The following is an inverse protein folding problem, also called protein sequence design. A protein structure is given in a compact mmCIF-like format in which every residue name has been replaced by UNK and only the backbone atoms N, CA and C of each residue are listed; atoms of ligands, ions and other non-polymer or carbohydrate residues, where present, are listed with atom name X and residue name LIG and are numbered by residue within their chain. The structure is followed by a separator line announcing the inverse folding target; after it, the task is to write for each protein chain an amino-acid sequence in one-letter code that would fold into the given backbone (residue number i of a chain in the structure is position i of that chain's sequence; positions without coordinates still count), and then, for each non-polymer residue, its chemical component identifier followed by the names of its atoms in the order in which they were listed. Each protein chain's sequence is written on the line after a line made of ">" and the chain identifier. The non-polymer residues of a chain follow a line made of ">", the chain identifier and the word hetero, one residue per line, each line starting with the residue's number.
data_IF_494465789813
#
_entry.id   IF_494465789813
#
_cell.length_a   1.000
_cell.length_b   1.000
_cell.length_c   1.000
_cell.angle_alpha   90.00
_cell.angle_beta   90.00
_cell.angle_gamma   90.00
#
_symmetry.space_group_name_H-M   'P 1'
#
loop_
_entity.id
_entity.type
_entity.pdbx_description
1 polymer ?
#
# COMPACT_ATOMS: atom_id res chain seq x y z
N UNK A 1 63.11 15.86 18.61
CA UNK A 1 62.93 17.30 18.16
C UNK A 1 63.25 16.96 17.37
N UNK A 2 62.22 16.46 15.77
CA UNK A 2 62.45 16.40 14.74
C UNK A 2 61.77 16.96 13.81
N UNK A 3 62.03 17.57 12.41
CA UNK A 3 61.57 18.54 11.96
C UNK A 3 60.02 17.92 11.27
N UNK A 4 59.39 19.23 11.15
CA UNK A 4 57.99 19.02 10.67
C UNK A 4 58.10 19.11 8.65
N UNK A 5 57.40 18.35 8.45
CA UNK A 5 57.72 18.67 7.21
C UNK A 5 56.17 18.93 6.11
N UNK A 6 56.14 20.35 5.67
CA UNK A 6 55.67 21.62 4.62
C UNK A 6 54.53 20.76 3.79
N UNK A 7 53.17 20.87 3.42
CA UNK A 7 52.61 20.03 2.24
C UNK A 7 53.14 20.41 1.02
N UNK A 8 53.11 19.62 -0.33
CA UNK A 8 53.89 19.95 -1.64
C UNK A 8 52.49 21.30 -2.38
N UNK A 9 53.63 21.92 -3.11
CA UNK A 9 52.58 22.90 -3.75
C UNK A 9 52.04 22.19 -4.68
N UNK A 10 50.47 22.95 -4.93
CA UNK A 10 49.57 22.60 -6.11
C UNK A 10 50.19 23.14 -7.57
N UNK A 11 49.94 22.20 -8.10
CA UNK A 11 50.01 21.88 -9.65
C UNK A 11 49.08 23.00 -10.16
N UNK A 12 49.19 23.84 -10.63
CA UNK A 12 48.18 24.71 -11.61
C UNK A 12 48.08 24.23 -12.83
N UNK A 13 46.39 23.54 -13.04
CA UNK A 13 45.91 23.44 -14.21
C UNK A 13 45.51 25.04 -15.52
N UNK A 14 45.98 24.53 -16.36
CA UNK A 14 46.29 25.73 -17.81
C UNK A 14 44.75 24.99 -18.65
N UNK A 15 43.89 25.31 -18.62
CA UNK A 15 42.96 24.64 -19.71
C UNK A 15 43.74 25.06 -21.13
N UNK A 16 43.75 24.11 -21.99
CA UNK A 16 44.08 24.34 -22.84
C UNK A 16 42.83 24.47 -24.00
N UNK A 17 42.91 25.90 -24.83
CA UNK A 17 42.10 25.90 -25.84
C UNK A 17 42.30 25.55 -26.73
N UNK A 18 41.26 24.77 -27.67
CA UNK A 18 41.01 23.75 -29.40
C UNK A 18 40.72 25.27 -29.65
N UNK A 19 41.12 25.32 -30.78
CA UNK A 19 40.34 26.53 -31.93
C UNK A 19 39.31 25.05 -32.73
N UNK A 20 38.84 26.24 -32.37
CA UNK A 20 37.01 25.91 -33.40
C UNK A 20 37.56 25.90 -34.65
N UNK A 21 37.28 24.58 -35.37
CA UNK A 21 37.23 24.72 -36.70
C UNK A 21 36.00 24.95 -37.38
N UNK A 22 35.38 26.45 -38.56
CA UNK A 22 34.39 26.73 -38.83
C UNK A 22 33.54 25.43 -39.61
N UNK A 23 32.75 24.74 -39.10
CA UNK A 23 32.51 23.78 -39.89
C UNK A 23 30.60 24.34 -40.62
N UNK A 24 30.76 24.29 -42.36
CA UNK A 24 29.63 25.14 -42.39
C UNK A 24 28.06 24.44 -41.93
N UNK A 25 27.31 24.78 -41.80
CA UNK A 25 25.56 24.74 -41.19
C UNK A 25 25.33 23.74 -42.45
N UNK A 26 25.03 22.96 -42.77
CA UNK A 26 23.68 22.27 -43.31
C UNK A 26 22.62 22.37 -42.64
N UNK A 27 21.69 22.88 -43.13
CA UNK A 27 20.12 23.09 -42.75
C UNK A 27 20.05 21.75 -42.22
N UNK A 28 19.47 22.03 -40.79
CA UNK A 28 18.91 20.83 -39.93
C UNK A 28 17.32 20.42 -40.74
N UNK A 29 17.04 18.78 -40.64
CA UNK A 29 16.31 18.56 -41.42
C UNK A 29 14.90 19.16 -40.68
N UNK A 30 13.74 19.87 -41.30
CA UNK A 30 12.67 20.30 -40.88
C UNK A 30 11.85 19.17 -40.53
N UNK A 31 11.34 19.39 -38.85
CA UNK A 31 10.98 18.39 -38.25
C UNK A 31 9.49 18.46 -38.32
N UNK A 32 8.86 17.37 -39.17
CA UNK A 32 7.48 17.36 -39.53
C UNK A 32 6.58 17.92 -37.79
N UNK A 33 5.69 18.60 -38.02
CA UNK A 33 4.77 18.77 -36.52
C UNK A 33 4.13 17.35 -36.61
N UNK A 34 4.59 17.62 -34.78
CA UNK A 34 3.53 16.19 -33.98
C UNK A 34 2.34 16.01 -34.97
N UNK A 35 2.13 14.23 -35.18
CA UNK A 35 0.98 13.94 -35.91
C UNK A 35 -0.20 14.29 -35.14
N UNK A 36 -1.60 15.23 -35.09
CA UNK A 36 -2.17 15.25 -34.57
C UNK A 36 -2.97 13.92 -33.78
N UNK A 37 -2.60 14.24 -32.55
CA UNK A 37 -3.00 12.81 -31.81
C UNK A 37 -4.61 13.18 -31.64
N UNK A 38 -5.04 12.08 -32.07
CA UNK A 38 -7.03 12.43 -32.19
C UNK A 38 -7.20 11.82 -30.49
N UNK A 39 -7.98 13.04 -30.23
CA UNK A 39 -8.37 13.10 -29.01
C UNK A 39 -7.20 13.06 -27.64
N UNK A 40 -7.02 14.42 -27.71
CA UNK A 40 -6.67 15.33 -26.41
C UNK A 40 -7.81 15.49 -25.13
N UNK A 41 -7.64 15.32 -24.78
CA UNK A 41 -8.76 15.45 -23.33
C UNK A 41 -8.74 16.55 -23.16
N UNK A 42 -10.20 17.12 -23.10
CA UNK A 42 -10.18 18.36 -22.20
C UNK A 42 -9.75 19.00 -21.19
N UNK A 43 -8.74 19.79 -21.33
CA UNK A 43 -7.76 19.94 -19.91
C UNK A 43 -8.87 20.18 -18.62
N UNK A 44 -9.54 20.77 -19.12
CA UNK A 44 -10.84 21.10 -17.75
C UNK A 44 -11.75 19.99 -17.46
N UNK A 45 -11.55 18.77 -18.11
CA UNK A 45 -12.40 17.15 -17.65
C UNK A 45 -11.81 16.74 -16.03
N UNK A 46 -13.04 16.47 -15.25
CA UNK A 46 -12.26 15.86 -14.22
C UNK A 46 -11.10 14.75 -13.80
N UNK A 47 -11.20 13.88 -15.07
CA UNK A 47 -9.84 13.13 -15.25
C UNK A 47 -8.56 13.60 -15.68
N UNK A 48 -8.70 14.93 -16.52
CA UNK A 48 -7.29 15.65 -16.84
C UNK A 48 -6.90 16.37 -15.64
N UNK A 49 -7.79 16.48 -14.62
CA UNK A 49 -7.16 17.31 -13.65
C UNK A 49 -6.70 16.54 -12.58
N UNK A 50 -7.69 15.51 -12.24
CA UNK A 50 -6.75 14.25 -11.52
C UNK A 50 -5.63 13.59 -12.02
N UNK A 51 -5.06 13.18 -13.33
CA UNK A 51 -4.36 12.55 -13.99
C UNK A 51 -2.80 13.89 -13.85
N UNK A 52 -3.29 15.62 -13.70
CA UNK A 52 -2.47 16.04 -14.15
C UNK A 52 -2.16 16.61 -12.40
N UNK A 53 -2.74 16.22 -11.25
CA UNK A 53 -2.46 15.79 -10.02
C UNK A 53 -1.47 14.72 -9.66
N UNK A 54 -1.81 13.51 -10.10
CA UNK A 54 -1.05 12.65 -9.61
C UNK A 54 0.51 12.30 -10.09
N UNK A 55 0.33 13.15 -11.69
CA UNK A 55 1.66 12.97 -11.95
C UNK A 55 2.36 14.29 -11.55
N UNK A 56 2.24 14.97 -11.33
CA UNK A 56 2.94 15.98 -10.18
C UNK A 56 3.28 15.68 -8.73
N UNK A 57 2.31 15.38 -7.97
CA UNK A 57 2.66 14.50 -6.59
C UNK A 57 2.63 12.78 -5.89
N UNK A 58 2.06 12.29 -6.81
CA UNK A 58 2.17 10.87 -6.73
C UNK A 58 3.17 10.44 -6.47
N UNK A 59 3.78 8.85 -5.74
CA UNK A 59 4.78 7.86 -6.28
C UNK A 59 4.71 7.65 -7.84
N UNK A 60 5.34 6.84 -7.82
CA UNK A 60 5.79 6.25 -9.60
C UNK A 60 4.67 5.36 -9.05
N UNK A 61 4.16 4.35 -7.93
CA UNK A 61 3.36 3.13 -7.78
C UNK A 61 1.97 3.87 -8.25
N UNK A 62 1.56 5.28 -7.56
CA UNK A 62 0.16 5.56 -7.57
C UNK A 62 -0.08 5.88 -9.39
N UNK A 63 1.28 6.69 -9.67
CA UNK A 63 0.82 6.99 -11.40
C UNK A 63 1.00 6.03 -12.32
N UNK A 64 1.40 4.75 -12.17
CA UNK A 64 1.00 3.18 -12.75
C UNK A 64 -0.17 2.96 -12.43
N UNK A 65 -0.75 3.00 -11.21
CA UNK A 65 -2.15 2.16 -10.77
C UNK A 65 -2.62 3.32 -11.66
N UNK A 66 -3.02 4.79 -11.85
CA UNK A 66 -3.52 5.42 -12.75
C UNK A 66 -3.53 4.87 -13.96
N UNK A 67 -2.39 4.73 -14.12
CA UNK A 67 -2.77 4.74 -16.42
C UNK A 67 -3.22 3.06 -16.36
N UNK A 68 -2.90 2.39 -15.42
CA UNK A 68 -3.43 0.67 -15.82
C UNK A 68 -5.26 1.08 -15.61
N UNK A 69 -5.65 1.94 -14.19
CA UNK A 69 -6.97 1.92 -14.24
C UNK A 69 -8.05 2.87 -15.13
N UNK A 70 -7.23 3.90 -15.85
CA UNK A 70 -7.75 5.23 -16.96
C UNK A 70 -7.52 4.78 -17.49
N UNK A 71 -5.97 5.03 -18.36
CA UNK A 71 -5.62 4.77 -19.23
C UNK A 71 -5.52 3.08 -20.13
N UNK A 72 -5.44 2.91 -20.01
CA UNK A 72 -5.71 0.88 -20.55
C UNK A 72 -4.29 0.64 -20.27
N UNK A 73 -3.44 1.41 -19.08
CA UNK A 73 -1.80 0.66 -19.21
C UNK A 73 -1.93 -0.97 -18.86
N UNK A 74 -0.59 -1.75 -18.81
CA UNK A 74 -0.35 -2.65 -18.98
C UNK A 74 -0.27 -3.10 -16.71
N UNK A 75 -0.65 -4.36 -16.06
CA UNK A 75 -0.18 -4.44 -15.02
C UNK A 75 1.49 -4.44 -14.73
N UNK A 76 1.98 -4.88 -16.00
CA UNK A 76 3.38 -4.84 -15.68
C UNK A 76 4.20 -3.81 -14.61
N UNK A 77 4.43 -2.59 -15.65
CA UNK A 77 5.02 -1.17 -14.94
C UNK A 77 4.13 -1.01 -13.70
N UNK A 78 3.03 -1.44 -13.47
CA UNK A 78 2.73 -1.59 -11.74
C UNK A 78 3.53 -2.56 -11.00
N UNK A 79 3.45 -3.68 -10.89
CA UNK A 79 4.30 -4.35 -10.30
C UNK A 79 5.80 -4.25 -10.71
N UNK A 80 6.43 -3.33 -11.28
CA UNK A 80 8.11 -3.24 -11.35
C UNK A 80 8.04 -2.70 -10.40
N UNK A 81 6.94 -1.33 -10.23
CA UNK A 81 6.76 -0.02 -9.30
C UNK A 81 6.99 -0.66 -7.80
N UNK A 82 5.70 -1.75 -7.80
CA UNK A 82 5.85 -2.42 -6.73
C UNK A 82 7.14 -2.87 -6.31
N UNK A 83 7.80 -3.49 -7.02
CA UNK A 83 8.53 -4.62 -6.99
C UNK A 83 10.07 -3.74 -5.95
N UNK A 84 10.46 -2.40 -6.09
CA UNK A 84 11.16 -1.14 -5.47
C UNK A 84 10.90 -1.07 -4.00
N UNK A 85 9.09 -1.83 -3.18
CA UNK A 85 9.66 -2.03 -1.95
C UNK A 85 9.51 -3.64 -1.23
N UNK A 86 9.86 -4.57 -2.12
CA UNK A 86 9.65 -5.66 -1.93
C UNK A 86 11.12 -6.22 -1.32
N UNK A 87 11.22 -6.94 -0.14
CA UNK A 87 12.61 -7.28 0.33
C UNK A 87 12.28 -9.11 -0.37
N UNK A 88 13.66 -9.53 0.23
CA UNK A 88 14.02 -10.60 -0.16
C UNK A 88 13.66 -12.04 0.49
N UNK A 89 12.78 -11.57 1.80
CA UNK A 89 11.98 -12.24 2.87
C UNK A 89 10.61 -12.79 1.83
N UNK A 90 10.48 -12.14 1.06
CA UNK A 90 8.87 -12.28 0.34
C UNK A 90 7.94 -11.08 0.63
N UNK A 91 8.33 -10.28 1.79
CA UNK A 91 7.66 -9.61 2.52
C UNK A 91 7.86 -7.71 1.68
N UNK A 92 7.05 -6.76 2.04
CA UNK A 92 7.35 -5.28 1.49
C UNK A 92 7.62 -4.47 3.20
N UNK A 93 8.48 -3.36 2.40
CA UNK A 93 8.60 -2.60 3.65
C UNK A 93 9.11 -1.07 2.51
N UNK A 94 10.16 -0.10 2.84
CA UNK A 94 10.69 0.88 2.53
C UNK A 94 9.59 2.44 2.08
N UNK A 95 8.77 1.88 3.66
CA UNK A 95 7.52 3.23 3.16
C UNK A 95 6.29 2.85 2.34
N UNK A 96 6.62 1.82 1.93
CA UNK A 96 5.11 1.43 1.26
C UNK A 96 3.72 1.73 1.72
N UNK A 97 3.69 1.44 3.00
CA UNK A 97 2.50 2.71 3.41
C UNK A 97 3.17 3.69 4.26
N UNK A 98 3.12 5.34 4.04
CA UNK A 98 3.85 6.24 4.90
C UNK A 98 3.95 6.14 5.91
N UNK A 99 2.95 6.22 6.82
CA UNK A 99 2.85 5.88 8.36
C UNK A 99 3.63 4.81 8.81
N UNK A 100 4.40 4.30 8.46
CA UNK A 100 5.82 3.19 8.97
C UNK A 100 7.27 3.38 8.14
N UNK A 101 7.87 3.81 8.31
CA UNK A 101 8.99 4.57 7.46
C UNK A 101 10.19 3.48 7.83
N UNK A 102 10.68 2.52 6.88
CA UNK A 102 11.97 1.70 7.77
C UNK A 102 12.14 0.61 5.96
N UNK A 103 12.87 -0.01 5.94
CA UNK A 103 13.18 -1.15 5.06
C UNK A 103 12.53 -2.20 5.26
N UNK A 104 12.11 -2.72 6.33
CA UNK A 104 12.13 -3.87 6.74
C UNK A 104 10.80 -4.08 6.42
N UNK A 105 10.61 -5.35 6.00
CA UNK A 105 9.20 -6.20 5.56
C UNK A 105 8.52 -6.31 7.01
N UNK A 106 7.38 -5.52 6.58
CA UNK A 106 6.21 -5.05 7.72
C UNK A 106 4.65 -5.73 7.27
N UNK A 107 3.67 -6.58 8.34
CA UNK A 107 2.60 -7.23 7.78
C UNK A 107 1.44 -5.72 7.11
N UNK A 108 1.48 -4.77 7.76
CA UNK A 108 1.16 -3.40 7.09
C UNK A 108 1.69 -3.66 5.91
N UNK A 109 3.01 -3.21 5.27
CA UNK A 109 2.90 -2.65 3.82
C UNK A 109 2.94 -3.89 2.79
N UNK A 110 3.03 -5.19 3.94
CA UNK A 110 2.51 -6.77 3.05
C UNK A 110 1.01 -6.65 2.43
N UNK A 111 0.37 -6.14 3.22
CA UNK A 111 -1.10 -6.14 3.09
C UNK A 111 -1.14 -5.22 2.08
N UNK A 112 -1.07 -3.92 2.20
CA UNK A 112 -0.95 -2.99 0.78
C UNK A 112 -0.54 -3.18 -0.26
N UNK A 113 0.82 -4.47 -0.01
CA UNK A 113 1.20 -4.51 -1.42
C UNK A 113 -0.12 -5.66 -2.05
N UNK A 114 -0.39 -6.85 -1.61
CA UNK A 114 -1.82 -7.64 -1.79
C UNK A 114 -2.55 -6.59 -2.28
N UNK A 115 -3.08 -5.69 -1.60
CA UNK A 115 -4.01 -5.02 -2.14
C UNK A 115 -4.00 -4.56 -3.84
N UNK A 116 -2.62 -3.90 -3.83
CA UNK A 116 -2.33 -3.12 -5.31
C UNK A 116 -2.23 -4.23 -6.07
N UNK A 117 -1.75 -6.13 -6.10
CA UNK A 117 -1.41 -6.95 -6.44
C UNK A 117 -2.88 -7.43 -7.08
N UNK A 118 -4.03 -7.41 -6.13
CA UNK A 118 -5.57 -7.96 -6.21
C UNK A 118 -5.80 -6.73 -7.11
N UNK A 119 -5.82 -5.82 -7.17
CA UNK A 119 -6.09 -4.51 -8.12
C UNK A 119 -5.78 -4.83 -9.57
N UNK A 120 -4.44 -4.74 -9.65
CA UNK A 120 -4.04 -5.21 -11.22
C UNK A 120 -4.31 -6.89 -11.61
N UNK A 121 -4.71 -7.97 -10.80
CA UNK A 121 -5.12 -9.45 -11.58
C UNK A 121 -4.07 -9.97 -11.40
N UNK A 122 -2.65 -9.67 -10.34
CA UNK A 122 -1.52 -10.37 -10.19
C UNK A 122 -1.32 -10.52 -8.85
N UNK A 123 -2.19 -11.15 -8.12
CA UNK A 123 -2.19 -11.91 -6.95
C UNK A 123 -1.94 -13.16 -6.83
N UNK A 124 -1.17 -13.37 -7.24
CA UNK A 124 -1.16 -15.13 -7.28
C UNK A 124 0.15 -15.87 -7.51
N UNK A 125 0.51 -17.22 -7.81
CA UNK A 125 2.08 -17.49 -8.46
C UNK A 125 3.02 -17.53 -7.48
N UNK A 126 4.43 -17.73 -7.32
CA UNK A 126 5.64 -17.41 -7.05
C UNK A 126 5.03 -16.37 -5.76
N UNK A 127 5.16 -15.19 -6.44
CA UNK A 127 4.44 -13.79 -5.57
C UNK A 127 3.55 -14.53 -4.47
N UNK A 128 3.13 -14.94 -4.75
CA UNK A 128 1.96 -15.09 -2.87
C UNK A 128 2.58 -16.21 -2.32
N UNK A 129 3.06 -17.09 -2.77
CA UNK A 129 3.63 -17.80 -2.41
C UNK A 129 4.74 -17.38 -1.37
N UNK A 130 5.62 -17.03 -1.85
CA UNK A 130 6.73 -16.08 -1.10
C UNK A 130 6.01 -15.12 -0.03
N UNK A 131 5.07 -14.34 -0.42
CA UNK A 131 4.28 -13.50 0.36
C UNK A 131 3.59 -14.49 2.07
N UNK A 132 3.11 -15.54 1.18
CA UNK A 132 2.29 -16.50 2.56
C UNK A 132 3.44 -16.96 3.42
N UNK A 133 4.47 -16.92 3.01
CA UNK A 133 5.70 -17.55 3.60
C UNK A 133 6.50 -16.31 4.44
N UNK A 134 6.29 -15.24 3.97
CA UNK A 134 6.81 -14.15 5.22
C UNK A 134 5.50 -13.77 5.90
N UNK A 135 4.34 -14.34 5.51
CA UNK A 135 3.12 -13.85 6.75
C UNK A 135 3.36 -14.70 7.50
N UNK A 136 3.62 -16.13 7.57
CA UNK A 136 3.86 -17.29 8.13
C UNK A 136 5.15 -16.70 9.53
N UNK A 137 5.87 -16.28 8.58
CA UNK A 137 7.03 -16.35 9.52
C UNK A 137 6.98 -15.06 11.16
N UNK A 138 5.67 -14.18 10.46
CA UNK A 138 5.72 -13.20 11.74
C UNK A 138 4.20 -13.16 11.59
N UNK A 139 3.21 -13.86 11.59
CA UNK A 139 2.13 -14.32 12.51
C UNK A 139 2.21 -15.36 13.99
N UNK A 140 1.19 -15.07 14.80
CA UNK A 140 0.69 -15.35 15.76
C UNK A 140 0.61 -17.18 15.74
N UNK A 141 0.77 -17.38 16.85
CA UNK A 141 0.74 -19.18 16.78
C UNK A 141 -0.87 -19.69 16.51
N UNK A 142 -1.80 -18.70 16.69
CA UNK A 142 -3.13 -19.03 15.90
C UNK A 142 -3.50 -18.40 14.26
N UNK A 143 -1.92 -18.37 13.93
CA UNK A 143 -2.15 -17.57 12.44
C UNK A 143 -2.69 -15.84 11.99
N UNK A 144 -2.64 -15.20 13.38
CA UNK A 144 -3.82 -13.94 13.14
C UNK A 144 -2.04 -13.03 13.11
N UNK A 145 -2.04 -11.89 12.16
CA UNK A 145 -1.21 -10.68 11.51
C UNK A 145 -1.23 -9.94 12.64
N UNK A 146 0.11 -9.42 13.32
CA UNK A 146 0.25 -8.13 14.14
C UNK A 146 0.27 -7.10 13.01
N UNK A 147 0.12 -5.71 13.69
CA UNK A 147 -0.01 -4.59 12.44
C UNK A 147 1.18 -4.09 12.47
N UNK A 148 2.44 -4.43 13.16
CA UNK A 148 3.70 -4.51 12.76
C UNK A 148 4.17 -5.45 13.80
N UNK A 149 5.84 -5.19 12.72
CA UNK A 149 6.40 -7.08 13.32
C UNK A 149 7.02 -6.50 14.55
N UNK A 150 7.19 -7.55 15.50
CA UNK A 150 7.91 -7.37 16.73
C UNK A 150 9.04 -7.22 16.83
N UNK A 151 9.85 -6.33 17.94
CA UNK A 151 10.92 -5.84 18.14
C UNK A 151 11.58 -4.72 17.02
N UNK A 152 10.56 -3.78 16.32
CA UNK A 152 10.53 -2.81 15.30
C UNK A 152 10.93 -1.30 16.54
N UNK A 153 12.28 -1.29 16.62
CA UNK A 153 12.69 0.30 17.12
C UNK A 153 13.67 1.12 16.38
N UNK A 154 13.49 2.26 16.40
CA UNK A 154 14.00 3.35 15.56
C UNK A 154 13.79 3.68 14.40
N UNK A 155 12.57 3.01 13.53
CA UNK A 155 11.97 3.60 12.50
C UNK A 155 11.25 4.77 12.69
N UNK A 156 11.15 5.66 12.10
CA UNK A 156 9.96 6.86 11.86
C UNK A 156 8.93 5.98 11.60
N UNK A 157 7.53 6.21 12.49
CA UNK A 157 6.62 5.95 12.34
C UNK A 157 4.94 7.38 12.70
N UNK A 158 4.21 7.18 12.38
CA UNK A 158 3.00 7.99 12.79
C UNK A 158 3.15 7.51 14.45
N UNK A 159 2.31 8.51 15.11
CA UNK A 159 2.42 8.37 16.72
C UNK A 159 1.06 7.44 16.89
N UNK A 160 0.12 7.43 15.85
CA UNK A 160 -0.84 5.96 15.98
C UNK A 160 -0.06 4.83 15.88
N UNK A 161 0.87 4.55 15.39
CA UNK A 161 1.57 3.01 14.85
C UNK A 161 2.29 2.45 16.46
N UNK A 162 1.79 1.58 16.83
CA UNK A 162 2.13 0.77 17.82
C UNK A 162 3.47 0.39 17.97
N UNK A 163 4.36 0.75 18.87
CA UNK A 163 5.45 0.33 19.07
C UNK A 163 5.64 -0.78 19.88
N UNK A 164 5.34 -2.39 20.19
CA UNK A 164 5.24 -3.02 21.00
C UNK A 164 6.31 -4.34 21.13
N UNK A 165 6.74 -4.97 21.91
CA UNK A 165 8.02 -5.85 21.57
C UNK A 165 7.07 -7.42 21.44
N UNK A 166 5.83 -7.49 21.77
CA UNK A 166 5.41 -8.29 21.06
C UNK A 166 3.61 -8.29 20.55
N UNK A 167 3.91 -7.58 19.77
CA UNK A 167 2.04 -7.39 19.33
C UNK A 167 1.19 -7.86 18.96
N UNK A 168 0.09 -7.93 19.28
CA UNK A 168 -1.17 -9.35 19.37
C UNK A 168 -1.67 -9.40 17.35
N UNK A 169 -1.87 -10.58 17.09
CA UNK A 169 -2.63 -10.56 16.20
C UNK A 169 -4.15 -10.09 16.09
N UNK A 170 -4.27 -9.21 15.05
CA UNK A 170 -5.42 -8.09 15.19
C UNK A 170 -6.03 -8.51 13.40
N UNK A 171 -7.02 -8.54 14.08
CA UNK A 171 -8.35 -8.73 12.66
C UNK A 171 -8.27 -7.97 11.54
N UNK A 172 -7.74 -6.39 12.43
CA UNK A 172 -7.46 -5.33 10.92
C UNK A 172 -7.16 -5.38 10.13
N UNK A 173 -5.67 -6.23 10.27
CA UNK A 173 -4.92 -6.56 9.13
C UNK A 173 -4.93 -7.96 8.51
N UNK A 174 -5.28 -9.03 9.50
CA UNK A 174 -5.68 -10.51 9.09
C UNK A 174 -6.52 -10.69 7.91
N UNK A 175 -7.91 -10.12 8.22
CA UNK A 175 -9.23 -10.30 7.34
C UNK A 175 -8.78 -9.63 6.37
N UNK A 176 -8.52 -8.76 6.19
CA UNK A 176 -8.30 -7.84 4.70
C UNK A 176 -7.40 -8.43 3.95
N UNK A 177 -6.20 -9.22 4.19
CA UNK A 177 -4.93 -10.14 3.51
C UNK A 177 -5.62 -11.88 2.95
N UNK A 178 -6.52 -12.37 4.62
CA UNK A 178 -7.17 -13.34 4.33
C UNK A 178 -8.11 -13.03 3.40
N UNK A 179 -8.91 -12.28 3.29
CA UNK A 179 -10.08 -12.25 1.98
C UNK A 179 -9.29 -12.16 0.61
N UNK A 180 -8.34 -11.23 0.63
CA UNK A 180 -7.79 -11.43 -0.73
C UNK A 180 -7.17 -12.41 -1.29
N UNK A 181 -6.35 -13.27 -0.36
CA UNK A 181 -6.11 -14.34 -0.81
C UNK A 181 -6.89 -15.77 -1.41
N UNK A 182 -7.99 -15.76 -0.67
CA UNK A 182 -9.34 -16.60 -0.74
C UNK A 182 -9.58 -15.98 -2.38
N UNK A 183 -10.18 -14.95 -2.38
CA UNK A 183 -10.19 -14.01 -4.13
C UNK A 183 -9.49 -14.36 -5.00
N UNK A 184 -8.33 -14.60 -4.85
CA UNK A 184 -7.56 -14.77 -5.64
C UNK A 184 -7.07 -16.16 -5.72
N UNK A 185 -7.37 -17.16 -4.99
CA UNK A 185 -7.30 -18.50 -5.06
C UNK A 185 -6.04 -19.21 -4.59
N UNK A 186 -5.69 -18.06 -3.34
CA UNK A 186 -3.87 -18.57 -3.60
C UNK A 186 -4.50 -19.82 -2.26
N UNK A 187 -3.56 -21.13 -2.38
CA UNK A 187 -3.81 -22.53 -1.17
C UNK A 187 -2.24 -22.14 -0.87
N UNK A 188 -2.18 -22.27 0.77
CA UNK A 188 -1.19 -22.14 1.84
C UNK A 188 -1.74 -22.55 2.81
N UNK A 189 -0.75 -23.18 3.89
CA UNK A 189 -0.81 -24.07 5.36
C UNK A 189 -1.59 -22.55 6.20
N UNK A 190 -0.47 -21.91 5.89
CA UNK A 190 -1.17 -20.91 6.70
C UNK A 190 -2.26 -20.33 7.10
N UNK A 191 -2.68 -19.92 5.85
CA UNK A 191 -4.46 -19.37 5.18
C UNK A 191 -5.40 -20.75 6.15
N UNK A 192 -5.27 -21.58 6.45
CA UNK A 192 -6.21 -22.32 7.43
C UNK A 192 -6.15 -21.71 8.90
N UNK A 193 -5.31 -21.97 9.44
CA UNK A 193 -5.45 -21.06 10.67
C UNK A 193 -5.65 -19.33 10.48
N UNK A 194 -5.15 -18.47 9.75
CA UNK A 194 -5.90 -17.87 9.54
C UNK A 194 -6.96 -17.11 9.50
N UNK A 195 -7.81 -17.84 8.59
CA UNK A 195 -8.96 -18.48 7.95
C UNK A 195 -10.11 -18.56 9.81
N UNK A 196 -9.40 -19.66 9.95
CA UNK A 196 -9.97 -19.82 11.28
C UNK A 196 -9.73 -18.52 12.69
N UNK A 197 -8.93 -17.54 12.57
CA UNK A 197 -8.80 -16.72 13.71
C UNK A 197 -9.77 -15.68 12.70
N UNK A 198 -9.83 -15.57 11.46
CA UNK A 198 -11.07 -14.25 11.24
C UNK A 198 -12.39 -14.84 11.47
N UNK A 199 -12.64 -16.17 11.56
CA UNK A 199 -13.94 -16.43 12.02
C UNK A 199 -14.53 -16.54 13.13
N UNK A 200 -13.15 -16.91 14.36
CA UNK A 200 -13.36 -16.26 15.78
C UNK A 200 -13.60 -15.29 16.17
N UNK A 201 -12.55 -14.33 15.23
CA UNK A 201 -12.57 -12.59 15.88
C UNK A 201 -13.76 -11.61 15.06
N UNK A 202 -14.10 -11.85 13.68
CA UNK A 202 -15.37 -11.76 13.09
C UNK A 202 -16.78 -12.00 13.68
N UNK A 203 -16.96 -13.16 14.30
CA UNK A 203 -18.00 -13.99 15.03
C UNK A 203 -18.00 -13.40 16.55
N UNK A 204 -16.98 -12.49 17.02
CA UNK A 204 -16.98 -12.56 18.55
C UNK A 204 -17.28 -11.41 18.41
N UNK A 205 -17.32 -9.84 18.05
CA UNK A 205 -17.27 -8.44 17.83
C UNK A 205 -19.01 -8.31 18.15
N UNK A 206 -18.95 -7.60 19.23
CA UNK A 206 -19.98 -7.16 20.08
C UNK A 206 -20.26 -5.90 20.02
N UNK A 207 -18.79 -5.04 19.93
CA UNK A 207 -18.76 -3.53 20.27
C UNK A 207 -17.71 -3.13 19.36
N UNK A 208 -17.50 -3.38 18.11
CA UNK A 208 -16.71 -3.07 16.96
C UNK A 208 -16.12 -1.30 16.83
N UNK A 209 -15.03 -1.08 16.82
CA UNK A 209 -14.92 -0.03 15.91
C UNK A 209 -15.10 -0.53 14.54
N UNK A 210 -15.51 0.46 13.92
CA UNK A 210 -15.76 0.86 12.46
C UNK A 210 -15.10 0.20 11.36
N UNK A 211 -13.07 0.65 11.54
CA UNK A 211 -12.30 -0.64 10.91
C UNK A 211 -12.15 -1.99 10.87
N UNK A 212 -13.08 -2.37 12.62
CA UNK A 212 -12.97 -3.78 12.72
C UNK A 212 -14.00 -4.62 11.95
N UNK A 213 -15.29 -3.34 11.87
CA UNK A 213 -16.13 -4.18 10.62
C UNK A 213 -16.02 -4.39 9.37
N UNK A 214 -15.20 -3.32 9.24
CA UNK A 214 -14.46 -3.47 7.82
C UNK A 214 -13.85 -4.28 7.34
N UNK A 215 -12.91 -4.50 8.18
CA UNK A 215 -12.17 -5.64 7.95
C UNK A 215 -12.35 -7.27 8.54
N UNK A 216 -13.42 -6.90 9.12
CA UNK A 216 -14.55 -8.09 9.11
C UNK A 216 -15.22 -8.72 7.58
N UNK A 217 -15.61 -7.51 7.01
CA UNK A 217 -16.85 -7.41 5.71
C UNK A 217 -15.45 -8.17 4.47
N UNK A 218 -14.07 -7.45 4.93
CA UNK A 218 -13.07 -7.71 3.71
C UNK A 218 -12.75 -8.90 3.48
N UNK A 219 -12.92 -9.71 4.66
CA UNK A 219 -12.82 -11.55 4.68
C UNK A 219 -13.74 -12.04 4.38
N UNK A 220 -14.98 -11.86 5.02
CA UNK A 220 -16.28 -12.25 4.74
C UNK A 220 -17.13 -12.49 3.39
N UNK A 221 -16.58 -11.17 2.31
CA UNK A 221 -16.68 -11.03 1.39
C UNK A 221 -16.58 -12.25 -0.02
N UNK A 222 -15.01 -12.56 0.91
CA UNK A 222 -14.45 -14.00 0.39
C UNK A 222 -14.08 -15.27 0.93
N UNK A 223 -14.66 -15.28 2.15
CA UNK A 223 -14.33 -16.00 2.80
C UNK A 223 -15.40 -17.59 2.08
N UNK A 224 -14.73 -18.64 2.25
CA UNK A 224 -15.05 -19.97 1.77
C UNK A 224 -16.57 -20.27 1.50
N UNK A 225 -17.00 -20.46 3.02
CA UNK A 225 -18.22 -20.71 3.71
C UNK A 225 -19.11 -19.60 3.29
N UNK A 226 -19.88 -19.85 2.03
CA UNK A 226 -21.01 -18.40 1.69
C UNK A 226 -21.98 -18.23 2.88
N UNK A 227 -22.75 -19.21 2.96
CA UNK A 227 -24.25 -19.27 3.88
C UNK A 227 -23.45 -18.60 5.37
N UNK A 228 -22.17 -19.03 5.94
CA UNK A 228 -21.56 -18.57 6.94
C UNK A 228 -21.44 -17.09 7.12
N UNK A 229 -21.19 -16.82 6.02
CA UNK A 229 -20.52 -15.74 5.58
C UNK A 229 -21.34 -14.25 5.82
N UNK A 230 -22.62 -14.99 5.22
CA UNK A 230 -23.57 -13.89 4.70
C UNK A 230 -24.34 -14.18 6.10
N UNK A 231 -24.49 -14.96 6.95
CA UNK A 231 -25.24 -14.97 8.22
C UNK A 231 -24.00 -13.95 9.21
N UNK A 232 -22.89 -13.99 9.01
CA UNK A 232 -22.07 -13.17 9.84
C UNK A 232 -22.50 -11.37 9.23
N UNK A 233 -22.40 -11.32 8.47
CA UNK A 233 -22.22 -9.98 7.32
C UNK A 233 -23.96 -9.49 7.87
N UNK A 234 -24.68 -10.19 7.68
CA UNK A 234 -26.12 -9.72 8.30
C UNK A 234 -25.83 -9.37 10.05
N UNK A 235 -25.46 -10.28 10.98
CA UNK A 235 -25.12 -9.42 11.90
C UNK A 235 -24.36 -8.33 12.24
N UNK A 236 -23.24 -8.69 11.23
CA UNK A 236 -22.56 -7.29 11.35
C UNK A 236 -23.07 -5.70 11.03
N UNK A 237 -24.33 -6.10 9.76
CA UNK A 237 -25.12 -4.96 9.86
C UNK A 237 -26.46 -4.54 10.59
N UNK A 238 -26.33 -5.32 11.35
CA UNK A 238 -27.26 -4.99 12.57
C UNK A 238 -26.26 -4.33 13.66
N UNK A 239 -24.99 -4.67 13.88
CA UNK A 239 -24.62 -3.95 14.75
C UNK A 239 -24.03 -2.15 14.44
N UNK A 240 -24.20 -2.33 12.69
CA UNK A 240 -23.12 -1.47 12.31
C UNK A 240 -24.97 -0.35 13.07
N UNK A 241 -25.68 -0.40 12.34
CA UNK A 241 -27.48 -0.05 12.79
C UNK A 241 -27.67 0.30 13.97
N UNK A 242 -27.22 -0.35 15.28
CA UNK A 242 -27.79 0.01 15.92
C UNK A 242 -27.12 0.42 16.84
N UNK A 243 -25.69 0.35 16.89
CA UNK A 243 -24.28 1.24 17.06
C UNK A 243 -23.99 2.41 16.66
N UNK A 244 -25.07 2.96 15.20
CA UNK A 244 -24.43 4.15 14.65
C UNK A 244 -22.47 4.09 14.27
N UNK A 245 -22.83 2.81 13.76
CA UNK A 245 -21.35 3.23 13.50
C UNK A 245 -20.92 3.48 12.69
N UNK A 246 -21.71 3.57 11.14
CA UNK A 246 -21.42 4.48 10.47
C UNK A 246 -22.80 5.23 9.82
N UNK A 247 -22.15 6.38 9.20
CA UNK A 247 -23.73 6.93 8.25
C UNK A 247 -24.00 6.59 7.17
N UNK A 248 -25.35 5.78 7.43
CA UNK A 248 -26.31 4.82 6.24
C UNK A 248 -26.55 6.25 5.22
N UNK A 249 -27.01 7.15 5.72
CA UNK A 249 -27.84 7.89 4.91
C UNK A 249 -27.40 9.42 4.85
N UNK A 250 -26.83 10.08 4.29
CA UNK A 250 -26.00 11.51 4.21
C UNK A 250 -27.22 12.55 4.89
N UNK A 251 -28.23 12.28 4.66
CA UNK A 251 -29.40 13.51 4.78
C UNK A 251 -29.87 12.98 6.24
N UNK A 252 -29.52 11.83 7.21
CA UNK A 252 -29.95 12.11 8.04
C UNK A 252 -28.60 11.63 8.99
N UNK A 253 -28.23 13.11 9.04
CA UNK A 253 -27.19 13.32 10.28
C UNK A 253 -27.72 13.75 11.58
N UNK A 254 -28.48 13.77 11.66
CA UNK A 254 -29.35 13.94 12.98
C UNK A 254 -29.43 12.77 14.36
N UNK A 255 -29.46 11.29 13.81
CA UNK A 255 -29.75 10.52 14.23
C UNK A 255 -28.91 9.77 15.11
N UNK A 256 -27.52 9.86 14.61
CA UNK A 256 -26.31 9.37 15.12
C UNK A 256 -25.47 9.92 16.33
N UNK A 257 -25.39 9.54 17.60
CA UNK A 257 -24.81 10.19 18.75
C UNK A 257 -23.39 9.98 17.93
N UNK A 258 -22.75 10.97 17.78
CA UNK A 258 -20.87 11.53 17.89
C UNK A 258 -20.55 10.49 18.40
N UNK A 259 -19.66 9.19 18.55
CA UNK A 259 -18.92 8.73 19.27
C UNK A 259 -18.12 9.35 20.47
N UNK A 260 -17.93 9.17 22.04
CA UNK A 260 -17.34 9.62 22.67
C UNK A 260 -15.96 9.57 22.50
N UNK A 261 -14.86 10.75 21.77
CA UNK A 261 -13.65 10.64 22.10
C UNK A 261 -13.23 10.86 20.71
N UNK A 262 -14.22 11.39 19.46
CA UNK A 262 -13.79 12.67 18.27
C UNK A 262 -14.46 14.19 18.24
N UNK A 263 -13.84 14.60 19.34
CA UNK A 263 -14.35 15.95 19.29
C UNK A 263 -13.01 16.45 19.15
N UNK A 264 -13.10 17.88 18.09
CA UNK A 264 -11.87 18.76 17.97
C UNK A 264 -11.44 19.21 18.92
N UNK A 265 -10.14 18.71 19.73
CA UNK A 265 -9.50 19.05 20.66
C UNK A 265 -8.71 17.73 21.44
N UNK A 266 -8.96 16.41 21.28
CA UNK A 266 -7.97 15.47 22.11
C UNK A 266 -6.75 14.87 20.98
N UNK A 267 -5.84 15.54 20.61
CA UNK A 267 -4.10 14.77 20.42
C UNK A 267 -3.76 15.32 21.22
#
# INVERSE_FOLDING_TARGET
>A
MGPERGPPAGTAFRPTVCPMAESGASPLPEIPPPATVPGTPDSRSPLARAERFVWLTARVLEQRLFAYHFRGGDPGPVETALDAYRNEDGGYGHALEPELRGPVSQPLHTACALRVLDAVGRCGGQRAERVCRYLTSVSTPDGALPVTRAGRSGDPAAPFVPVVADPPGELLVTGPVVGLLHRNDVWHAWLFRATDFCWQAAESLVSPHPYEVEAALAFLDAAPDRPRAQAAADRLGRLVREQCLAVLDPDDLGGCPVPPGHGPGEH
#
